data_IF_981806079068
#
_entry.id   IF_981806079068
#
_cell.length_a   1.000
_cell.length_b   1.000
_cell.length_c   1.000
_cell.angle_alpha   90.00
_cell.angle_beta   90.00
_cell.angle_gamma   90.00
#
_symmetry.space_group_name_H-M   'P 1'
#
loop_
_entity.id
_entity.type
_entity.pdbx_description
1 polymer ?
#
# COMPACT_ATOMS: atom_id res chain seq x y z
N UNK A 1 5.34 -25.79 -0.25
CA UNK A 1 5.64 -25.85 -1.47
C UNK A 1 5.37 -25.61 -2.46
N UNK A 2 5.17 -24.28 -2.78
CA UNK A 2 4.53 -23.75 -4.12
C UNK A 2 5.51 -24.03 -5.62
N UNK A 3 4.95 -25.07 -6.36
CA UNK A 3 5.37 -25.15 -7.78
C UNK A 3 4.97 -24.58 -8.42
N UNK A 4 6.09 -23.31 -8.70
CA UNK A 4 5.41 -22.33 -10.06
C UNK A 4 5.64 -22.57 -11.30
N UNK A 5 4.36 -22.85 -11.98
CA UNK A 5 4.79 -23.44 -13.54
C UNK A 5 5.88 -22.81 -14.11
N UNK A 6 6.37 -24.20 -14.80
CA UNK A 6 8.23 -23.67 -15.51
C UNK A 6 7.57 -23.25 -16.99
N UNK A 7 6.21 -23.03 -17.16
CA UNK A 7 6.01 -22.78 -18.80
C UNK A 7 6.09 -21.18 -19.00
N UNK A 8 6.19 -20.35 -17.87
CA UNK A 8 6.17 -18.95 -18.40
C UNK A 8 8.17 -18.79 -19.07
N UNK A 9 8.98 -19.64 -18.60
CA UNK A 9 10.01 -19.41 -19.03
C UNK A 9 10.73 -19.49 -20.51
N UNK A 10 9.65 -20.63 -20.86
CA UNK A 10 9.87 -20.95 -22.43
C UNK A 10 9.11 -20.33 -23.40
N UNK A 11 8.28 -20.11 -23.17
CA UNK A 11 6.97 -18.72 -23.99
C UNK A 11 7.74 -17.87 -24.25
N UNK A 12 8.76 -16.73 -23.87
CA UNK A 12 8.96 -15.79 -23.91
C UNK A 12 10.60 -15.98 -24.82
N UNK A 13 10.91 -16.92 -24.70
CA UNK A 13 12.21 -17.13 -25.96
C UNK A 13 12.07 -17.32 -27.09
N UNK A 14 10.59 -17.86 -27.38
CA UNK A 14 10.40 -18.17 -28.76
C UNK A 14 9.89 -16.70 -29.65
N UNK A 15 9.46 -15.58 -29.10
CA UNK A 15 9.63 -14.13 -29.77
C UNK A 15 10.98 -13.29 -30.55
N UNK A 16 11.77 -13.51 -30.08
CA UNK A 16 12.85 -13.05 -30.34
C UNK A 16 13.80 -13.91 -31.36
N UNK A 17 13.35 -14.42 -32.35
CA UNK A 17 14.48 -15.61 -32.95
C UNK A 17 13.68 -15.58 -34.68
N UNK A 18 13.52 -14.64 -35.05
CA UNK A 18 13.50 -14.40 -36.95
C UNK A 18 14.59 -14.51 -37.49
N UNK A 19 14.68 -15.53 -38.18
CA UNK A 19 15.78 -16.44 -39.08
C UNK A 19 16.48 -14.87 -39.62
N UNK A 20 17.38 -15.11 -39.67
CA UNK A 20 19.00 -13.74 -40.47
C UNK A 20 20.03 -14.24 -40.06
N UNK A 21 20.57 -14.98 -40.90
CA UNK A 21 22.15 -15.14 -41.32
C UNK A 21 23.13 -15.20 -40.08
N UNK A 22 24.00 -16.55 -39.71
CA UNK A 22 24.99 -16.98 -39.33
C UNK A 22 26.13 -15.45 -38.91
N UNK A 23 25.74 -14.97 -37.87
CA UNK A 23 27.31 -14.25 -36.99
C UNK A 23 27.28 -14.81 -35.76
N UNK A 24 28.41 -14.68 -35.21
CA UNK A 24 28.70 -15.47 -33.84
C UNK A 24 28.14 -14.23 -32.44
N UNK A 25 26.86 -15.14 -32.08
CA UNK A 25 25.78 -15.11 -30.76
C UNK A 25 26.46 -14.32 -29.95
N UNK A 26 28.06 -14.45 -29.10
CA UNK A 26 28.22 -13.99 -27.73
C UNK A 26 28.14 -12.77 -27.58
N UNK A 27 29.11 -11.92 -28.40
CA UNK A 27 29.74 -10.57 -28.07
C UNK A 27 28.19 -9.51 -28.06
N UNK A 28 27.99 -9.32 -29.14
CA UNK A 28 26.89 -8.73 -29.22
C UNK A 28 25.56 -8.20 -29.03
N UNK A 29 24.97 -9.84 -28.07
CA UNK A 29 24.13 -9.88 -27.35
C UNK A 29 24.09 -9.39 -25.72
N UNK A 30 25.38 -9.78 -25.29
CA UNK A 30 25.85 -9.24 -23.78
C UNK A 30 26.11 -8.15 -23.86
N UNK A 31 26.79 -7.06 -24.61
CA UNK A 31 26.85 -5.84 -24.75
C UNK A 31 25.51 -4.87 -25.11
N UNK A 32 24.62 -5.61 -26.34
CA UNK A 32 23.20 -4.90 -25.86
C UNK A 32 22.60 -4.84 -24.55
N UNK A 33 22.70 -6.37 -23.84
CA UNK A 33 22.41 -6.51 -22.51
C UNK A 33 22.62 -5.09 -21.63
N UNK A 34 23.69 -5.35 -21.56
CA UNK A 34 25.13 -4.54 -20.36
C UNK A 34 24.15 -3.41 -20.66
N UNK A 35 24.00 -2.86 -21.93
CA UNK A 35 23.65 -1.07 -22.34
C UNK A 35 22.07 -1.33 -21.76
N UNK A 36 21.60 -2.11 -22.07
CA UNK A 36 19.76 -1.92 -21.71
C UNK A 36 19.41 -1.96 -20.29
N UNK A 37 20.83 -2.62 -19.46
CA UNK A 37 20.34 -2.64 -18.42
C UNK A 37 21.05 -1.51 -17.18
N UNK A 38 22.21 -0.60 -17.94
CA UNK A 38 22.54 0.54 -17.95
C UNK A 38 21.43 2.04 -18.24
N UNK A 39 21.14 1.80 -19.05
CA UNK A 39 19.50 2.61 -19.54
C UNK A 39 18.65 2.47 -18.22
N UNK A 40 18.22 1.11 -18.32
CA UNK A 40 17.27 0.74 -16.56
C UNK A 40 17.51 1.26 -15.31
N UNK A 41 18.88 1.64 -15.14
CA UNK A 41 19.40 2.01 -14.36
C UNK A 41 19.41 3.22 -13.92
N UNK A 42 19.73 3.81 -15.01
CA UNK A 42 19.17 5.49 -15.35
C UNK A 42 17.59 5.80 -15.32
N UNK A 43 17.14 5.31 -16.17
CA UNK A 43 15.82 5.49 -15.60
C UNK A 43 15.30 5.35 -14.29
N UNK A 44 15.36 4.60 -13.81
CA UNK A 44 15.25 4.27 -12.29
C UNK A 44 15.82 5.24 -11.21
N UNK A 45 16.88 5.50 -11.64
CA UNK A 45 17.54 6.98 -10.39
C UNK A 45 16.40 7.59 -10.98
N UNK A 46 16.79 8.72 -12.23
CA UNK A 46 15.57 9.32 -12.62
C UNK A 46 14.53 9.50 -11.81
N UNK A 47 13.16 8.09 -12.20
CA UNK A 47 12.23 8.03 -11.63
C UNK A 47 11.68 8.00 -9.99
N UNK A 48 12.92 7.57 -9.28
CA UNK A 48 13.54 7.70 -7.71
C UNK A 48 13.39 9.36 -7.50
N UNK A 49 14.56 9.76 -8.10
CA UNK A 49 14.45 11.62 -7.74
C UNK A 49 13.11 11.97 -7.94
N UNK A 50 12.40 11.98 -8.91
CA UNK A 50 11.19 12.56 -9.29
C UNK A 50 10.17 12.26 -8.55
N UNK A 51 10.05 10.91 -7.92
CA UNK A 51 8.92 10.37 -7.09
C UNK A 51 9.35 11.36 -5.76
N UNK A 52 10.57 11.03 -5.66
CA UNK A 52 11.02 11.81 -4.15
C UNK A 52 10.33 12.84 -3.39
N UNK A 53 11.25 14.26 -4.77
CA UNK A 53 10.49 15.51 -4.97
C UNK A 53 8.92 15.54 -5.37
N UNK A 54 8.33 14.67 -5.51
CA UNK A 54 6.54 14.68 -5.51
C UNK A 54 6.04 14.28 -3.87
N UNK A 55 6.82 13.49 -3.30
CA UNK A 55 6.41 12.92 -2.07
C UNK A 55 7.16 14.05 -1.18
N UNK A 56 7.99 14.44 -0.93
CA UNK A 56 8.34 15.31 -0.23
C UNK A 56 7.68 16.46 -0.01
N UNK A 57 7.05 17.07 -1.65
CA UNK A 57 6.14 18.32 -2.10
C UNK A 57 5.20 18.70 -1.15
N UNK A 58 4.89 17.14 -0.93
CA UNK A 58 2.92 16.84 -0.39
C UNK A 58 3.02 16.87 1.19
N UNK A 59 1.54 17.50 1.54
CA UNK A 59 1.41 17.13 2.89
C UNK A 59 1.34 15.27 3.10
N UNK A 60 1.76 14.91 3.97
CA UNK A 60 1.69 13.24 4.45
C UNK A 60 0.58 12.50 4.76
N UNK A 61 -0.18 13.74 5.26
CA UNK A 61 -1.62 12.93 5.86
C UNK A 61 -2.66 13.15 4.78
N UNK A 62 -2.78 14.44 3.45
CA UNK A 62 -3.09 14.32 2.22
C UNK A 62 -2.92 12.72 1.26
N UNK A 63 -1.69 12.86 1.02
CA UNK A 63 -1.16 12.27 0.12
C UNK A 63 -1.49 10.64 1.00
N UNK A 64 -1.61 10.13 1.96
CA UNK A 64 -1.71 9.14 1.99
C UNK A 64 -3.25 9.11 2.13
N UNK A 65 -3.81 9.73 2.54
CA UNK A 65 -5.56 9.98 2.09
C UNK A 65 -5.94 9.54 0.62
N UNK A 66 -5.10 10.37 0.46
CA UNK A 66 -4.99 9.98 -1.49
C UNK A 66 -5.34 8.61 -1.91
N UNK A 67 -3.99 7.98 -1.49
CA UNK A 67 -3.24 6.83 -2.26
C UNK A 67 -4.04 5.92 -1.59
N UNK A 68 -4.78 5.76 -0.29
CA UNK A 68 -6.00 4.80 0.23
C UNK A 68 -7.34 4.64 -0.42
N UNK A 69 -7.48 5.87 -0.83
CA UNK A 69 -8.75 6.70 -1.37
C UNK A 69 -8.55 5.98 -2.92
N UNK A 70 -7.64 5.92 -3.48
CA UNK A 70 -7.95 5.80 -5.07
C UNK A 70 -7.87 4.16 -4.81
N UNK A 71 -7.12 3.18 -3.93
CA UNK A 71 -7.64 2.05 -3.31
C UNK A 71 -9.22 1.32 -3.68
N UNK A 72 -9.34 2.16 -2.64
CA UNK A 72 -11.03 1.94 -2.29
C UNK A 72 -12.04 2.02 -3.57
N UNK A 73 -11.93 3.84 -4.03
CA UNK A 73 -12.89 3.70 -5.51
C UNK A 73 -12.62 2.82 -6.44
N UNK A 74 -11.11 2.18 -6.73
CA UNK A 74 -11.27 1.10 -7.44
C UNK A 74 -11.69 -0.36 -7.25
N UNK A 75 -11.32 -0.37 -5.82
CA UNK A 75 -12.31 -1.90 -5.27
C UNK A 75 -13.59 -1.72 -5.78
N UNK A 76 -14.23 -0.72 -4.93
CA UNK A 76 -16.10 -0.69 -5.35
C UNK A 76 -16.38 -0.27 -6.38
N UNK A 77 -15.43 0.27 -8.17
CA UNK A 77 -15.86 0.12 -8.86
C UNK A 77 -15.69 -1.08 -9.96
N UNK A 78 -14.37 -1.97 -9.44
CA UNK A 78 -14.60 -3.37 -9.75
C UNK A 78 -15.44 -4.68 -9.37
N UNK A 79 -16.14 -4.14 -8.39
CA UNK A 79 -18.05 -4.36 -7.77
C UNK A 79 -19.61 -4.08 -8.13
N UNK A 80 -19.14 -3.43 -8.72
CA UNK A 80 -20.43 -2.25 -9.87
C UNK A 80 -20.22 -3.08 -11.15
N UNK A 81 -18.83 -3.73 -12.01
CA UNK A 81 -19.73 -4.05 -13.11
C UNK A 81 -19.43 -5.66 -13.22
N UNK A 82 -20.08 -6.37 -12.49
CA UNK A 82 -20.44 -7.24 -12.43
C UNK A 82 -21.62 -7.75 -10.66
N UNK A 83 -22.39 -8.45 -11.37
CA UNK A 83 -23.69 -8.72 -10.44
C UNK A 83 -22.84 -10.61 -10.94
N UNK A 84 -21.76 -11.00 -10.08
CA UNK A 84 -20.80 -12.31 -9.90
C UNK A 84 -21.58 -12.54 -8.89
N UNK A 85 -21.73 -14.27 -8.81
CA UNK A 85 -21.94 -14.94 -7.72
C UNK A 85 -20.74 -15.21 -7.04
N UNK A 86 -21.16 -14.91 -5.94
CA UNK A 86 -20.00 -15.51 -4.63
C UNK A 86 -19.14 -16.85 -4.94
N UNK A 87 -17.94 -16.45 -5.42
CA UNK A 87 -16.97 -16.82 -5.59
C UNK A 87 -16.58 -17.17 -6.84
N UNK A 88 -16.34 -15.82 -7.21
CA UNK A 88 -15.67 -15.59 -8.64
C UNK A 88 -13.95 -15.20 -8.54
N UNK A 89 -13.60 -15.46 -8.99
CA UNK A 89 -11.91 -15.16 -9.03
C UNK A 89 -11.80 -13.57 -9.33
N UNK A 90 -11.13 -12.87 -8.26
CA UNK A 90 -10.83 -11.15 -8.16
C UNK A 90 -10.26 -10.95 -10.22
N UNK A 91 -10.56 -10.17 -10.83
CA UNK A 91 -10.20 -9.71 -12.00
C UNK A 91 -8.54 -9.62 -11.80
N UNK A 92 -7.39 -10.27 -13.01
CA UNK A 92 -6.04 -10.07 -13.21
C UNK A 92 -5.73 -8.87 -12.15
N UNK A 93 -6.23 -8.02 -13.17
CA UNK A 93 -6.29 -6.40 -13.35
C UNK A 93 -6.60 -5.64 -11.38
N UNK A 94 -7.12 -6.37 -10.84
CA UNK A 94 -7.12 -6.17 -9.63
C UNK A 94 -6.04 -6.49 -8.50
N UNK A 95 -5.38 -7.28 -8.84
CA UNK A 95 -3.61 -7.49 -8.25
C UNK A 95 -2.89 -6.73 -8.50
N UNK A 96 -3.00 -6.39 -9.77
CA UNK A 96 -2.05 -5.51 -10.04
C UNK A 96 -2.13 -3.90 -9.02
N UNK A 97 -3.25 -3.69 -9.11
CA UNK A 97 -3.92 -2.46 -8.04
C UNK A 97 -3.21 -2.80 -6.55
N UNK A 98 -3.22 -3.90 -6.02
CA UNK A 98 -2.84 -3.99 -4.24
C UNK A 98 -1.49 -4.07 -4.65
N UNK A 99 -0.90 -4.28 -5.38
CA UNK A 99 0.77 -4.34 -5.59
C UNK A 99 1.27 -2.83 -6.13
N UNK A 100 0.88 -2.51 -6.85
CA UNK A 100 0.99 -0.99 -7.02
C UNK A 100 1.10 -0.05 -6.10
N UNK A 101 -0.50 -0.25 -5.30
CA UNK A 101 -0.60 0.81 -3.93
C UNK A 101 0.44 0.94 -2.89
N UNK A 102 0.40 -0.68 -2.79
CA UNK A 102 1.54 -1.45 -1.47
C UNK A 102 3.16 -1.17 -2.04
N UNK A 103 3.53 -0.95 -3.41
CA UNK A 103 4.83 -0.66 -3.31
C UNK A 103 4.87 0.97 -3.59
N UNK A 104 3.86 1.88 -3.77
CA UNK A 104 3.90 3.25 -3.46
C UNK A 104 3.93 3.89 -2.43
N UNK A 105 3.14 2.85 -1.50
CA UNK A 105 3.32 3.37 0.20
C UNK A 105 4.52 3.13 0.84
N UNK A 106 4.75 1.75 0.64
CA UNK A 106 5.96 1.72 0.97
C UNK A 106 7.23 2.83 0.67
N UNK A 107 7.47 2.83 -1.12
CA UNK A 107 8.22 3.83 -1.48
C UNK A 107 8.31 5.45 -0.52
N UNK A 108 6.49 5.47 -0.45
CA UNK A 108 6.18 7.12 0.19
C UNK A 108 7.05 6.98 1.72
N UNK A 109 6.40 5.94 2.39
CA UNK A 109 7.40 5.81 3.74
C UNK A 109 9.06 6.01 3.78
N UNK A 110 9.42 5.27 3.17
CA UNK A 110 11.15 5.21 2.77
C UNK A 110 11.37 6.64 2.51
N UNK A 111 11.01 7.09 2.01
CA UNK A 111 11.28 9.11 1.92
C UNK A 111 10.85 9.80 2.52
N UNK A 112 9.52 9.41 3.17
CA UNK A 112 9.39 10.04 4.74
C UNK A 112 9.96 9.99 5.48
N UNK A 113 10.54 9.19 5.82
CA UNK A 113 11.87 8.50 6.90
C UNK A 113 13.32 8.91 6.54
N UNK A 114 13.72 9.11 5.18
CA UNK A 114 14.83 9.71 5.07
C UNK A 114 15.12 10.51 4.68
N UNK A 115 14.19 11.52 4.07
CA UNK A 115 14.22 12.90 3.52
C UNK A 115 14.20 14.22 4.59
N UNK A 116 14.41 15.43 4.94
CA UNK A 116 14.12 16.37 5.36
C UNK A 116 12.70 16.83 4.99
N UNK A 117 12.22 17.41 6.20
CA UNK A 117 10.89 18.51 6.17
C UNK A 117 11.33 19.68 5.61
N UNK A 118 10.08 20.05 4.69
CA UNK A 118 10.19 21.34 3.74
C UNK A 118 9.25 21.90 4.45
N UNK A 119 9.37 23.54 4.14
CA UNK A 119 9.37 24.53 5.12
C UNK A 119 7.20 25.01 4.73
N UNK A 120 7.03 24.66 3.33
CA UNK A 120 6.17 24.79 3.21
C UNK A 120 5.73 23.65 1.92
N UNK A 121 4.88 23.43 1.93
CA UNK A 121 4.13 21.60 0.83
C UNK A 121 2.47 22.13 1.15
N UNK A 122 2.15 21.90 -0.39
CA UNK A 122 0.67 21.86 -0.93
C UNK A 122 0.29 20.52 -1.25
N UNK A 123 -0.83 19.95 -1.18
CA UNK A 123 -1.35 19.31 -1.61
C UNK A 123 -1.81 19.37 -3.68
N UNK A 124 -1.62 18.70 -4.26
CA UNK A 124 -1.63 18.50 -5.80
C UNK A 124 -2.26 17.41 -6.30
N UNK A 125 -3.12 17.17 -7.04
CA UNK A 125 -3.81 16.18 -7.28
C UNK A 125 -3.35 15.54 -8.55
N UNK A 126 -3.07 16.67 -9.66
CA UNK A 126 -2.05 16.20 -10.34
C UNK A 126 -0.57 15.36 -10.43
N UNK A 127 -0.13 16.18 -9.29
CA UNK A 127 1.37 15.59 -8.77
C UNK A 127 1.17 13.47 -8.45
N UNK A 128 -0.17 13.96 -7.54
CA UNK A 128 -0.61 12.43 -6.87
C UNK A 128 -0.70 11.56 -8.35
N UNK A 129 -1.14 12.06 -9.59
CA UNK A 129 -1.51 11.09 -10.92
C UNK A 129 -0.08 10.92 -11.23
N UNK A 130 0.46 12.10 -11.76
CA UNK A 130 2.33 12.02 -11.83
C UNK A 130 3.00 10.64 -11.12
N UNK A 131 2.38 10.83 -9.54
CA UNK A 131 3.44 9.92 -8.68
C UNK A 131 2.94 8.30 -8.60
N UNK A 132 1.76 7.96 -9.06
CA UNK A 132 1.22 6.64 -9.53
C UNK A 132 1.82 6.03 -10.93
N UNK A 133 1.94 7.09 -11.90
CA UNK A 133 2.48 6.78 -13.22
C UNK A 133 3.89 6.32 -12.73
N UNK A 134 4.69 7.38 -12.38
CA UNK A 134 6.44 6.62 -12.30
C UNK A 134 6.69 5.76 -11.15
N UNK A 135 5.90 5.18 -10.28
CA UNK A 135 5.82 4.30 -9.66
C UNK A 135 5.47 2.81 -10.36
N UNK A 136 4.28 3.01 -11.18
CA UNK A 136 4.30 2.15 -12.01
C UNK A 136 5.36 1.41 -12.69
N UNK A 137 6.43 2.62 -13.42
CA UNK A 137 7.38 2.98 -14.56
C UNK A 137 8.72 1.98 -13.77
N UNK A 138 8.90 2.90 -12.42
CA UNK A 138 10.12 2.62 -11.54
C UNK A 138 9.94 0.86 -10.86
N UNK A 139 8.51 0.33 -10.63
CA UNK A 139 8.34 -1.01 -10.29
C UNK A 139 8.79 -2.00 -11.70
N UNK A 140 8.53 -1.50 -12.77
CA UNK A 140 8.56 -2.36 -13.96
C UNK A 140 10.03 -2.20 -14.38
N UNK A 141 10.62 -0.91 -14.12
CA UNK A 141 12.12 -0.88 -14.50
C UNK A 141 13.03 -1.90 -14.04
N UNK A 142 12.83 -1.54 -12.41
CA UNK A 142 13.38 -2.51 -11.59
C UNK A 142 13.63 -4.31 -12.12
N UNK A 143 12.14 -4.50 -11.53
CA UNK A 143 11.81 -6.57 -12.37
C UNK A 143 12.74 -6.36 -13.66
N UNK A 144 12.85 -5.23 -14.99
CA UNK A 144 13.81 -5.81 -16.12
C UNK A 144 15.14 -5.79 -15.77
N UNK A 145 15.73 -4.69 -14.94
CA UNK A 145 16.79 -4.47 -14.56
C UNK A 145 17.05 -5.86 -13.58
N UNK A 146 16.54 -6.34 -12.67
CA UNK A 146 16.99 -7.48 -11.91
C UNK A 146 17.35 -8.50 -13.08
N UNK A 147 16.37 -8.93 -14.04
CA UNK A 147 16.42 -9.82 -15.17
C UNK A 147 17.00 -9.47 -15.96
N UNK A 148 17.73 -8.28 -16.55
CA UNK A 148 18.91 -8.40 -17.54
C UNK A 148 20.43 -8.68 -16.76
N UNK A 149 20.25 -7.83 -15.76
CA UNK A 149 22.24 -7.84 -15.01
C UNK A 149 21.73 -9.28 -14.15
N UNK A 150 20.70 -10.11 -14.27
CA UNK A 150 20.99 -11.57 -13.45
C UNK A 150 21.02 -13.15 -14.79
N UNK A 151 20.66 -12.54 -16.07
CA UNK A 151 20.58 -13.77 -17.01
C UNK A 151 21.30 -14.30 -17.33
N UNK A 152 22.85 -13.82 -17.01
CA UNK A 152 24.15 -14.26 -17.86
C UNK A 152 25.21 -14.70 -16.90
N UNK A 153 24.59 -14.75 -15.22
CA UNK A 153 25.91 -14.85 -14.06
C UNK A 153 26.11 -16.43 -13.98
N UNK A 154 26.61 -17.18 -14.93
CA UNK A 154 27.55 -18.00 -14.90
C UNK A 154 28.43 -18.56 -13.87
N UNK A 155 28.48 -19.58 -13.07
CA UNK A 155 29.46 -20.13 -12.34
C UNK A 155 30.11 -19.05 -11.34
N UNK A 156 29.13 -17.94 -10.51
CA UNK A 156 28.95 -17.37 -9.15
C UNK A 156 29.23 -18.66 -7.87
N UNK A 157 29.60 -17.57 -7.06
CA UNK A 157 29.36 -18.42 -5.60
C UNK A 157 27.94 -19.30 -5.31
N UNK A 158 27.04 -19.32 -6.43
CA UNK A 158 26.05 -19.96 -6.24
C UNK A 158 26.34 -21.47 -6.99
N UNK A 159 27.42 -21.28 -8.07
CA UNK A 159 27.33 -22.14 -8.89
C UNK A 159 26.31 -22.01 -9.98
N UNK A 160 25.27 -23.17 -10.67
CA UNK A 160 24.23 -22.76 -11.43
C UNK A 160 23.01 -21.71 -10.95
N UNK A 161 22.77 -21.97 -9.58
CA UNK A 161 21.53 -21.29 -9.12
C UNK A 161 22.28 -19.87 -9.05
N UNK A 162 23.17 -19.36 -9.36
CA UNK A 162 23.80 -17.42 -8.95
C UNK A 162 22.75 -16.78 -9.56
N UNK A 163 22.32 -16.83 -10.68
CA UNK A 163 21.65 -16.12 -11.44
C UNK A 163 20.18 -16.29 -10.96
N UNK A 164 19.40 -17.20 -10.73
CA UNK A 164 17.88 -17.26 -9.49
C UNK A 164 18.20 -16.72 -8.50
N UNK A 165 18.78 -17.24 -7.45
CA UNK A 165 19.91 -16.03 -6.37
C UNK A 165 19.55 -14.50 -6.60
N UNK A 166 20.60 -14.29 -7.73
CA UNK A 166 20.72 -12.43 -7.99
C UNK A 166 19.31 -12.19 -8.55
N UNK A 167 18.36 -12.29 -9.19
CA UNK A 167 17.27 -12.36 -9.56
C UNK A 167 16.55 -11.73 -8.36
N UNK A 168 16.71 -12.87 -7.59
CA UNK A 168 15.22 -12.69 -6.00
C UNK A 168 15.74 -11.32 -5.44
N UNK A 169 17.36 -11.67 -5.22
CA UNK A 169 17.90 -10.94 -4.41
C UNK A 169 17.59 -9.22 -4.79
N UNK A 170 17.52 -8.97 -5.98
CA UNK A 170 17.54 -7.80 -6.78
C UNK A 170 15.80 -7.07 -6.54
N UNK A 171 14.85 -8.66 -6.85
CA UNK A 171 13.67 -8.29 -7.21
C UNK A 171 12.72 -8.22 -6.00
N UNK A 172 13.68 -8.61 -4.40
CA UNK A 172 12.52 -8.86 -3.52
C UNK A 172 12.18 -7.60 -3.00
N UNK A 173 12.95 -6.43 -2.37
CA UNK A 173 12.11 -5.10 -2.88
C UNK A 173 10.71 -4.99 -3.10
N UNK A 174 10.79 -5.54 -4.55
CA UNK A 174 9.49 -5.77 -5.36
C UNK A 174 8.36 -6.54 -4.92
N UNK A 175 8.93 -7.66 -4.95
CA UNK A 175 8.10 -9.22 -4.98
C UNK A 175 7.80 -9.63 -3.60
N UNK A 176 8.76 -9.34 -2.72
CA UNK A 176 8.68 -10.07 -1.28
C UNK A 176 7.59 -9.24 -0.78
N UNK A 177 6.48 -9.29 0.00
CA UNK A 177 5.52 -8.81 1.13
C UNK A 177 6.05 -10.08 2.16
N UNK A 178 5.97 -9.66 3.11
CA UNK A 178 6.05 -10.81 4.11
C UNK A 178 4.71 -11.01 4.55
N UNK A 179 4.45 -12.48 4.92
CA UNK A 179 2.96 -12.90 5.35
C UNK A 179 2.79 -12.05 6.62
N UNK A 180 1.78 -11.08 6.39
CA UNK A 180 1.60 -10.34 8.16
C UNK A 180 0.19 -10.97 8.27
N UNK A 181 0.28 -11.85 9.67
CA UNK A 181 -0.67 -12.19 10.53
C UNK A 181 -1.30 -11.14 11.39
N UNK A 182 -2.11 -10.56 10.71
CA UNK A 182 -3.04 -9.37 11.28
C UNK A 182 -3.46 -9.58 12.04
N UNK A 183 -4.49 -10.70 12.17
CA UNK A 183 -5.54 -11.20 13.30
C UNK A 183 -5.14 -11.69 14.42
N UNK A 184 -3.66 -12.13 14.36
CA UNK A 184 -2.96 -12.60 15.42
C UNK A 184 -1.89 -11.75 15.93
N UNK A 185 -1.98 -10.76 15.63
CA UNK A 185 -1.24 -9.47 16.81
C UNK A 185 -0.78 -9.32 17.59
N UNK A 186 -2.25 -9.17 18.50
CA UNK A 186 -3.26 -9.07 19.55
C UNK A 186 -2.04 -10.14 20.72
N UNK A 187 -2.44 -11.49 20.11
CA UNK A 187 -1.62 -13.05 20.59
C UNK A 187 -0.42 -12.86 20.88
N UNK A 188 -0.16 -12.25 19.32
CA UNK A 188 1.51 -12.18 19.53
C UNK A 188 1.83 -11.36 20.59
N UNK A 189 1.88 -9.87 20.46
CA UNK A 189 2.22 -9.18 20.92
C UNK A 189 1.86 -9.31 22.59
N UNK A 190 0.75 -9.76 23.04
CA UNK A 190 0.28 -9.95 24.76
C UNK A 190 1.41 -11.19 25.12
N UNK A 191 2.26 -12.15 24.39
CA UNK A 191 2.88 -12.94 24.86
C UNK A 191 4.00 -12.05 24.87
N UNK A 192 5.17 -11.72 23.70
CA UNK A 192 6.13 -11.17 24.19
C UNK A 192 6.40 -9.88 24.79
N UNK A 193 5.46 -8.93 24.87
CA UNK A 193 5.48 -7.83 26.20
C UNK A 193 4.96 -8.53 27.21
N UNK A 194 4.16 -9.65 27.61
CA UNK A 194 4.27 -10.37 29.11
C UNK A 194 5.48 -9.82 30.27
N UNK A 195 6.36 -10.19 30.00
CA UNK A 195 7.76 -10.24 30.59
C UNK A 195 7.85 -8.98 31.13
N UNK A 196 7.57 -7.72 30.06
CA UNK A 196 7.91 -6.35 30.68
C UNK A 196 6.31 -5.52 31.32
N UNK A 197 5.37 -6.27 31.23
CA UNK A 197 4.42 -5.80 31.83
C UNK A 197 4.40 -4.58 32.81
N UNK A 198 4.89 -4.97 33.91
CA UNK A 198 5.59 -4.35 35.01
C UNK A 198 6.33 -2.88 35.09
N UNK A 199 6.91 -2.96 33.86
CA UNK A 199 7.80 -2.07 33.23
C UNK A 199 7.18 -0.84 32.27
N UNK A 200 6.49 -1.46 32.14
CA UNK A 200 4.83 -0.98 30.87
C UNK A 200 3.90 0.24 31.78
N UNK A 201 3.44 -0.79 32.61
CA UNK A 201 2.79 -0.28 34.01
C UNK A 201 2.97 1.22 34.47
N UNK A 202 4.89 1.07 34.66
CA UNK A 202 5.19 1.93 35.47
C UNK A 202 5.50 3.34 34.42
N UNK A 203 5.84 2.86 33.22
CA UNK A 203 6.17 3.73 32.48
C UNK A 203 5.16 4.79 31.51
N UNK A 204 4.14 4.14 31.22
CA UNK A 204 3.35 4.63 30.47
C UNK A 204 1.51 4.10 31.48
N UNK A 205 1.92 3.51 32.19
CA UNK A 205 0.11 3.56 32.93
C UNK A 205 -0.68 2.32 32.24
N UNK A 206 -0.39 1.35 31.36
CA UNK A 206 -0.80 0.58 30.47
C UNK A 206 0.40 -0.54 30.35
N UNK A 207 -0.94 -1.68 30.55
CA UNK A 207 0.14 -3.21 30.67
C UNK A 207 0.48 -3.95 29.10
N UNK A 208 1.00 -4.98 28.91
CA UNK A 208 1.06 -5.88 28.28
C UNK A 208 -0.06 -6.17 27.08
N UNK A 209 -0.68 -6.66 28.00
CA UNK A 209 -2.35 -6.53 27.65
C UNK A 209 -3.14 -5.64 26.63
N UNK A 210 -2.95 -4.35 27.53
CA UNK A 210 -3.55 -3.30 26.74
C UNK A 210 -2.82 -2.41 25.36
N UNK A 211 -1.69 -3.32 25.55
CA UNK A 211 -0.85 -2.41 24.05
C UNK A 211 -0.84 -3.79 23.19
N UNK A 212 -0.76 -4.99 23.66
CA UNK A 212 -1.38 -5.53 22.25
C UNK A 212 -2.57 -5.53 21.84
N UNK A 213 -3.60 -4.93 22.76
CA UNK A 213 -5.21 -4.92 21.80
C UNK A 213 -4.96 -3.77 21.43
N UNK A 214 -4.03 -2.58 21.50
CA UNK A 214 -3.53 -1.18 20.71
C UNK A 214 -3.54 -2.11 19.40
N UNK A 215 -2.35 -2.62 19.68
CA UNK A 215 -1.51 -3.28 18.17
C UNK A 215 -2.75 -3.60 17.18
N UNK A 216 -3.14 -4.55 17.74
CA UNK A 216 -4.83 -5.33 17.13
C UNK A 216 -5.31 -4.49 16.37
N UNK A 217 -5.92 -3.44 16.98
CA UNK A 217 -6.89 -2.24 16.63
C UNK A 217 -6.33 -1.46 15.73
N UNK A 218 -5.05 -0.94 15.98
CA UNK A 218 -4.32 -0.59 14.69
C UNK A 218 -4.53 -1.56 13.15
N UNK A 219 -4.03 -2.72 13.59
CA UNK A 219 -4.32 -3.74 12.45
C UNK A 219 -5.78 -4.10 12.03
N UNK A 220 -6.70 -4.06 12.96
CA UNK A 220 -7.95 -3.86 12.24
C UNK A 220 -8.71 -3.09 11.73
N UNK A 221 -8.50 -1.71 12.03
CA UNK A 221 -8.94 -0.48 11.45
C UNK A 221 -8.33 -0.10 9.86
N UNK A 222 -7.16 -0.38 9.86
CA UNK A 222 -6.34 -1.49 8.48
C UNK A 222 -7.20 -2.35 7.71
N UNK A 223 -7.64 -3.25 8.25
CA UNK A 223 -8.03 -4.18 7.69
C UNK A 223 -9.61 -4.15 7.10
N UNK A 224 -10.42 -3.57 8.16
CA UNK A 224 -11.86 -3.11 8.17
C UNK A 224 -12.14 -2.15 7.87
N UNK A 225 -11.61 -1.56 8.24
CA UNK A 225 -11.85 0.68 8.56
C UNK A 225 -12.26 1.19 7.40
N UNK A 226 -12.04 0.85 6.22
CA UNK A 226 -12.72 1.33 5.32
C UNK A 226 -14.03 0.62 4.84
N UNK A 227 -14.10 -0.08 5.06
CA UNK A 227 -15.60 -1.14 4.89
C UNK A 227 -16.61 -0.68 6.26
N UNK A 228 -16.16 -0.60 7.50
CA UNK A 228 -16.52 -0.42 8.34
C UNK A 228 -17.25 1.50 8.42
N UNK A 229 -16.50 2.20 7.68
CA UNK A 229 -16.77 3.47 6.83
C UNK A 229 -17.81 3.79 5.83
N UNK A 230 -17.60 2.27 5.17
CA UNK A 230 -18.59 2.59 4.02
C UNK A 230 -20.03 2.28 4.31
N UNK A 231 -20.26 0.99 5.20
CA UNK A 231 -21.22 1.21 5.95
C UNK A 231 -21.87 1.79 6.86
N UNK A 232 -21.14 2.33 7.50
CA UNK A 232 -21.60 3.73 8.42
C UNK A 232 -22.30 4.70 7.47
N UNK A 233 -21.49 5.03 6.94
CA UNK A 233 -22.05 6.25 5.40
C UNK A 233 -23.88 5.65 4.83
N UNK A 234 -23.69 4.65 4.63
CA UNK A 234 -24.74 3.93 3.77
C UNK A 234 -26.00 3.90 4.80
N UNK A 235 -25.66 3.59 5.95
CA UNK A 235 -26.70 3.51 7.27
C UNK A 235 -27.03 4.83 7.67
N UNK A 236 -26.22 5.88 7.64
CA UNK A 236 -26.78 7.15 7.74
C UNK A 236 -27.41 8.03 6.89
N UNK A 237 -26.82 7.84 4.96
CA UNK A 237 -27.72 7.84 4.00
C UNK A 237 -29.40 7.07 3.86
N UNK A 238 -28.91 6.00 4.25
CA UNK A 238 -30.77 5.93 4.21
C UNK A 238 -31.52 5.80 5.53
N UNK A 239 -30.81 6.43 6.72
CA UNK A 239 -31.97 6.76 7.32
C UNK A 239 -32.16 8.41 7.65
N UNK A 240 -31.30 9.24 6.59
CA UNK A 240 -31.86 10.35 5.93
C UNK A 240 -32.92 10.62 4.72
N UNK A 241 -32.67 9.34 4.16
CA UNK A 241 -33.68 8.85 2.93
C UNK A 241 -35.07 8.74 3.59
N UNK A 242 -35.17 7.47 4.78
CA UNK A 242 -36.23 6.83 5.55
C UNK A 242 -37.14 8.19 5.97
N UNK A 243 -36.58 9.67 6.73
CA UNK A 243 -36.80 10.75 6.93
C UNK A 243 -37.62 11.40 5.54
N UNK A 244 -36.77 11.59 4.96
CA UNK A 244 -37.11 12.27 3.72
C UNK A 244 -38.53 11.27 3.03
N UNK A 245 -38.79 10.10 2.61
CA UNK A 245 -39.86 9.74 2.33
C UNK A 245 -40.94 9.57 2.97
N UNK A 246 -40.82 9.65 4.85
CA UNK A 246 -41.83 9.97 5.68
C UNK A 246 -42.10 11.30 5.67
N UNK A 247 -41.81 11.92 5.99
CA UNK A 247 -41.89 13.74 5.84
C UNK A 247 -42.54 14.79 4.83
N UNK A 248 -41.69 13.89 3.62
CA UNK A 248 -42.10 14.31 2.43
C UNK A 248 -41.26 15.69 2.05
N UNK A 249 -40.31 15.76 2.50
CA UNK A 249 -39.52 16.98 2.79
C UNK A 249 -38.34 16.71 1.77
N UNK A 250 -37.18 17.89 1.78
CA UNK A 250 -36.02 18.01 0.79
C UNK A 250 -35.29 17.15 1.48
N UNK A 251 -34.02 17.05 0.73
CA UNK A 251 -32.71 16.00 1.41
C UNK A 251 -32.17 16.92 2.35
N UNK A 252 -31.64 18.49 1.89
CA UNK A 252 -31.43 19.30 2.79
C UNK A 252 -31.98 19.37 4.55
N UNK A 253 -33.48 19.41 4.09
CA UNK A 253 -34.37 19.55 5.26
C UNK A 253 -34.61 17.99 6.36
N UNK A 254 -34.55 17.17 5.70
CA UNK A 254 -34.35 15.94 6.40
C UNK A 254 -32.85 15.38 6.61
N UNK A 255 -31.81 15.79 5.94
CA UNK A 255 -30.44 16.31 6.81
C UNK A 255 -30.39 16.79 8.05
N UNK A 256 -30.80 17.58 7.80
CA UNK A 256 -31.24 18.68 9.01
C UNK A 256 -31.73 18.08 10.41
N UNK A 257 -33.16 17.13 10.11
CA UNK A 257 -33.55 16.93 10.73
C UNK A 257 -33.56 15.84 11.01
N UNK A 258 -32.02 14.75 10.67
CA UNK A 258 -31.34 13.81 11.10
C UNK A 258 -30.45 14.14 11.85
N UNK A 259 -29.45 15.09 11.81
CA UNK A 259 -28.42 15.59 12.67
C UNK A 259 -28.65 16.55 13.94
N UNK A 260 -29.94 16.93 13.76
CA UNK A 260 -30.61 17.67 15.19
C UNK A 260 -30.95 16.42 16.21
N UNK A 261 -31.55 15.35 15.64
CA UNK A 261 -31.90 13.73 16.40
C UNK A 261 -30.75 13.27 16.84
N UNK A 262 -29.38 13.07 15.73
CA UNK A 262 -28.18 12.03 16.05
C UNK A 262 -27.23 12.80 15.82
N UNK A 263 -26.67 13.59 16.99
CA UNK A 263 -25.49 14.50 17.41
C UNK A 263 -24.39 14.04 17.23
N UNK A 264 -24.54 12.77 17.96
CA UNK A 264 -23.55 11.71 18.29
C UNK A 264 -23.19 10.73 16.84
N UNK A 265 -23.77 10.60 16.40
CA UNK A 265 -24.37 9.64 15.18
C UNK A 265 -22.97 10.77 13.78
N UNK A 266 -23.63 12.09 14.03
CA UNK A 266 -22.44 12.93 13.37
C UNK A 266 -21.48 13.23 13.16
N UNK A 267 -20.79 13.20 14.36
CA UNK A 267 -19.20 12.81 14.92
C UNK A 267 -19.00 11.34 14.36
N UNK A 268 -19.33 10.33 14.40
CA UNK A 268 -18.88 9.21 13.37
C UNK A 268 -18.87 9.12 12.30
N UNK A 269 -20.22 9.97 11.62
CA UNK A 269 -20.13 10.18 10.02
C UNK A 269 -19.01 11.27 9.62
N UNK A 270 -18.30 12.02 10.26
CA UNK A 270 -17.36 12.97 10.02
C UNK A 270 -16.23 11.94 9.94
N UNK A 271 -15.91 10.71 11.19
CA UNK A 271 -14.95 10.11 11.27
C UNK A 271 -14.94 8.99 9.82
N UNK A 272 -15.93 8.93 9.38
CA UNK A 272 -16.05 8.29 8.44
C UNK A 272 -15.93 8.15 7.32
N UNK A 273 -15.76 9.57 6.63
CA UNK A 273 -14.99 10.52 5.79
C UNK A 273 -13.48 10.56 5.92
N UNK A 274 -13.17 11.20 7.07
CA UNK A 274 -11.58 10.36 7.17
C UNK A 274 -11.02 9.44 7.59
N UNK A 275 -11.68 8.62 7.12
CA UNK A 275 -11.29 6.90 7.39
C UNK A 275 -11.66 6.53 5.81
N UNK A 276 -12.87 6.81 4.82
CA UNK A 276 -12.64 6.89 3.83
C UNK A 276 -11.71 7.59 2.60
N UNK A 277 -10.84 8.99 3.12
CA UNK A 277 -10.21 9.73 2.31
C UNK A 277 -9.64 10.65 2.92
N UNK A 278 -8.63 10.34 3.90
CA UNK A 278 -8.01 11.79 4.50
C UNK A 278 -6.95 10.70 5.24
N UNK A 279 -6.70 9.31 5.33
CA UNK A 279 -5.97 8.74 5.49
C UNK A 279 -6.34 8.35 7.08
N UNK A 280 -7.37 8.49 7.56
CA UNK A 280 -8.28 8.18 8.88
C UNK A 280 -7.86 6.66 9.30
N UNK A 281 -8.08 5.66 8.81
CA UNK A 281 -7.44 4.80 9.39
C UNK A 281 -6.13 4.16 9.65
N UNK A 282 -5.12 5.32 9.57
CA UNK A 282 -4.02 5.12 10.27
C UNK A 282 -3.67 6.46 11.09
N UNK A 283 -4.82 7.09 12.24
CA UNK A 283 -4.58 7.04 12.95
C UNK A 283 -5.08 6.83 14.19
N UNK A 284 -3.76 6.15 14.54
CA UNK A 284 -3.99 5.92 15.66
C UNK A 284 -4.32 6.14 16.94
N UNK A 285 -4.10 7.10 17.37
CA UNK A 285 -4.80 7.95 18.57
C UNK A 285 -6.41 7.59 18.62
N UNK A 286 -6.90 7.66 17.49
CA UNK A 286 -8.25 7.44 17.14
C UNK A 286 -9.22 5.89 17.34
N UNK A 287 -8.07 5.41 16.63
CA UNK A 287 -8.28 3.66 16.56
C UNK A 287 -8.09 2.97 17.89
N UNK A 288 -7.20 3.36 18.59
CA UNK A 288 -6.47 2.26 20.12
C UNK A 288 -7.18 3.71 20.81
N UNK A 289 -6.78 2.79 22.34
CA UNK A 289 -6.76 3.67 23.34
C UNK A 289 -5.34 3.51 23.84
N UNK A 290 -3.82 3.50 23.24
CA UNK A 290 -2.73 3.78 23.65
C UNK A 290 -2.84 4.96 24.25
N UNK A 291 -1.36 5.07 25.38
CA UNK A 291 -1.28 6.44 26.02
C UNK A 291 -0.92 7.12 24.66
N UNK A 292 -0.81 8.76 24.69
CA UNK A 292 -0.28 9.69 24.11
C UNK A 292 1.32 9.65 24.35
N UNK A 293 1.85 9.35 25.09
CA UNK A 293 3.21 9.18 25.62
C UNK A 293 3.87 7.92 24.89
N UNK A 294 2.70 6.79 25.16
CA UNK A 294 3.43 5.28 24.08
C UNK A 294 4.03 5.58 22.90
N UNK A 295 2.43 6.36 22.23
CA UNK A 295 2.31 6.67 20.99
C UNK A 295 3.75 7.72 20.70
N UNK A 296 3.91 8.86 21.14
CA UNK A 296 5.16 9.62 21.08
C UNK A 296 6.51 8.80 20.94
N UNK A 297 6.82 8.13 22.10
CA UNK A 297 8.09 7.18 22.01
C UNK A 297 8.10 6.45 20.60
N UNK A 298 6.79 5.37 20.24
CA UNK A 298 6.57 5.03 19.22
C UNK A 298 6.53 5.80 17.90
N UNK A 299 6.40 6.83 17.90
CA UNK A 299 6.14 7.94 16.41
C UNK A 299 7.55 7.77 15.90
N UNK A 300 8.17 7.64 14.72
CA UNK A 300 9.24 8.12 13.98
C UNK A 300 8.49 10.10 14.13
N UNK A 301 9.74 10.91 14.27
CA UNK A 301 9.97 11.94 14.23
C UNK A 301 11.22 12.30 12.66
N UNK A 302 10.85 12.64 11.96
CA UNK A 302 11.84 13.40 10.96
C UNK A 302 12.61 13.96 11.80
N UNK A 303 13.72 14.30 11.59
CA UNK A 303 14.87 15.00 12.13
C UNK A 303 14.82 16.61 11.45
#
# INVERSE_FOLDING_TARGET
>A
MLTVDRRFSHQCSATLYQEGSVSKPGNSAEAQRKEAAASLLKDMETAAARMRELIVGMPPQDLLGYIYAQYVLKALSAQDVGGQPEGTPIPAESGDLINDNQFLLEYVHAVLASDPLPEQVAFDEAKCAELYDISRELRQNAMFYAMATSADTKDGAFGPDTADIEFRAKSTWVLLRGNRYQVLEGEFYRYVLAPHDGLLKEVYGVGAHDIAAGFQAMTDATRSGHSDAILNMMDSFNAVQAIREEQGVGMDEAMKIWTEANASKLASARSAIDDMFRGGVANVSRHTNLPTELLADLAYRRG
#
